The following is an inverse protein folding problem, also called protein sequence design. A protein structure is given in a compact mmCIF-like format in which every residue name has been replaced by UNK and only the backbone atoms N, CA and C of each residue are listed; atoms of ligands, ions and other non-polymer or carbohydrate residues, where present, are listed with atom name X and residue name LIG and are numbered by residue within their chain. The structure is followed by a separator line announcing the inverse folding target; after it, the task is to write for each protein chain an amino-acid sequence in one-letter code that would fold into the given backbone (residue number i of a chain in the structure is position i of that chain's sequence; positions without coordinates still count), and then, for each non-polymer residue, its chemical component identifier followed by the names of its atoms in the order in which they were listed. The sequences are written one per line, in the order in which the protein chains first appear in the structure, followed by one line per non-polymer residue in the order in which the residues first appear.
data_IF_845253808465
#
_entry.id   IF_845253808465
#
_cell.length_a   1.000
_cell.length_b   1.000
_cell.length_c   1.000
_cell.angle_alpha   90.00
_cell.angle_beta   90.00
_cell.angle_gamma   90.00
#
_symmetry.space_group_name_H-M   'P 1'
#
loop_
_entity.id
_entity.type
_entity.pdbx_description
1 polymer ?
#
# COMPACT_ATOMS: atom_id res chain seq x y z
N UNK A 1 -1.68 6.95 -5.04
CA UNK A 1 -0.43 7.13 -5.79
C UNK A 1 0.51 6.17 -6.22
N UNK A 2 0.70 5.10 -5.71
CA UNK A 2 1.78 3.43 -5.52
C UNK A 2 0.62 2.75 -6.56
N UNK A 3 -0.33 2.47 -6.26
CA UNK A 3 -1.72 1.36 -6.62
C UNK A 3 -1.27 1.56 -8.38
N UNK A 4 -1.94 3.02 -9.10
CA UNK A 4 -2.15 3.59 -10.04
C UNK A 4 -0.33 3.58 -10.82
N UNK A 5 0.83 3.17 -10.48
CA UNK A 5 1.85 3.25 -10.76
C UNK A 5 2.06 1.33 -11.56
N UNK A 6 1.58 0.82 -10.19
CA UNK A 6 1.84 -0.51 -9.78
C UNK A 6 0.82 -1.38 -11.13
N UNK A 7 -0.52 -0.39 -11.37
CA UNK A 7 -1.57 -1.07 -12.60
C UNK A 7 -0.78 -0.62 -13.66
N UNK A 8 -0.07 0.61 -14.29
CA UNK A 8 0.31 0.51 -15.08
C UNK A 8 1.38 0.12 -15.77
N UNK A 9 2.32 -0.72 -14.56
CA UNK A 9 3.54 -1.45 -14.91
C UNK A 9 3.42 -2.77 -15.28
N UNK A 10 1.92 -3.50 -14.78
CA UNK A 10 1.63 -4.47 -14.92
C UNK A 10 0.99 -4.61 -16.24
N UNK A 11 -0.13 -3.70 -16.51
CA UNK A 11 -0.21 -3.64 -17.76
C UNK A 11 0.24 -3.64 -19.24
N UNK A 12 1.77 -2.54 -18.55
CA UNK A 12 2.51 -2.45 -19.47
C UNK A 12 3.24 -3.80 -19.81
N UNK A 13 3.58 -4.80 -18.87
CA UNK A 13 4.04 -6.06 -19.14
C UNK A 13 3.59 -7.27 -19.43
N UNK A 14 1.87 -6.97 -20.32
CA UNK A 14 0.66 -7.56 -20.93
C UNK A 14 0.06 -7.98 -19.64
N UNK A 15 -0.09 -8.07 -18.62
CA UNK A 15 -1.00 -8.26 -17.31
C UNK A 15 -2.52 -7.69 -17.57
N UNK A 16 -3.58 -8.84 -17.80
CA UNK A 16 -5.17 -8.16 -16.96
C UNK A 16 -5.23 -7.76 -15.81
N UNK A 17 -5.65 -6.71 -15.46
CA UNK A 17 -5.15 -5.75 -14.36
C UNK A 17 -6.89 -5.79 -14.04
N UNK A 18 -7.37 -6.04 -12.36
CA UNK A 18 -8.44 -5.61 -12.03
C UNK A 18 -7.63 -4.46 -10.54
N UNK A 19 -8.22 -3.33 -11.27
CA UNK A 19 -8.08 -1.97 -10.45
C UNK A 19 -9.30 -1.87 -9.83
N UNK A 20 -9.17 -2.08 -8.07
CA UNK A 20 -9.67 -1.80 -6.86
C UNK A 20 -9.88 -0.29 -6.54
N UNK A 21 -10.97 0.83 -6.75
CA UNK A 21 -11.05 1.98 -6.45
C UNK A 21 -12.19 2.50 -5.51
N UNK A 22 -11.72 3.06 -3.92
CA UNK A 22 -12.70 3.29 -3.64
C UNK A 22 -13.45 3.73 -4.06
N UNK A 23 -14.86 3.50 -4.15
CA UNK A 23 -16.49 4.05 -4.58
C UNK A 23 -16.94 5.02 -4.20
N UNK A 24 -17.10 5.91 -5.14
CA UNK A 24 -17.45 7.81 -4.69
C UNK A 24 -18.54 8.06 -5.17
N UNK A 25 -19.58 9.07 -4.99
CA UNK A 25 -20.66 9.25 -5.37
C UNK A 25 -20.16 10.16 -7.24
N UNK A 26 -18.96 10.52 -7.40
CA UNK A 26 -18.69 11.09 -8.36
C UNK A 26 -18.46 10.11 -9.02
N UNK A 27 -18.36 8.82 -9.77
CA UNK A 27 -17.71 8.01 -9.86
C UNK A 27 -16.17 8.04 -10.44
N UNK A 28 -15.15 8.63 -9.45
CA UNK A 28 -13.91 9.25 -9.75
C UNK A 28 -12.93 7.84 -9.79
N UNK A 29 -12.28 7.17 -11.08
CA UNK A 29 -11.56 6.03 -10.29
C UNK A 29 -9.92 6.75 -10.53
N UNK A 30 -9.84 7.68 -10.11
CA UNK A 30 -8.30 8.31 -9.44
C UNK A 30 -7.46 8.68 -10.38
N UNK A 31 -6.59 7.88 -10.13
CA UNK A 31 -4.98 8.29 -11.01
C UNK A 31 -5.69 7.21 -11.82
N UNK A 32 -6.30 6.18 -11.88
CA UNK A 32 -6.58 5.41 -13.20
C UNK A 32 -6.95 5.90 -14.50
N UNK A 33 -7.48 7.26 -14.03
CA UNK A 33 -8.25 7.87 -15.50
C UNK A 33 -7.14 8.40 -16.15
N UNK A 34 -5.73 8.79 -15.64
CA UNK A 34 -4.27 8.67 -16.54
C UNK A 34 -4.10 7.19 -17.30
N UNK A 35 -4.49 6.16 -16.63
CA UNK A 35 -3.57 5.09 -17.61
C UNK A 35 -3.76 5.25 -19.17
N UNK A 36 -2.72 5.59 -20.10
CA UNK A 36 -2.83 5.27 -21.54
C UNK A 36 -3.82 4.74 -21.98
N UNK A 37 -4.44 5.08 -23.20
CA UNK A 37 -6.00 4.86 -24.02
C UNK A 37 -5.27 2.94 -24.24
N UNK A 38 -4.28 2.79 -24.90
CA UNK A 38 -3.81 1.68 -25.46
C UNK A 38 -3.57 0.52 -24.64
N UNK A 39 -3.51 0.82 -23.43
CA UNK A 39 -3.53 -0.11 -21.67
C UNK A 39 -4.80 -0.39 -20.65
N UNK A 40 -5.80 0.40 -21.54
CA UNK A 40 -6.91 0.13 -21.23
C UNK A 40 -8.13 -1.35 -21.04
N UNK A 41 -7.38 -1.44 -22.45
CA UNK A 41 -8.31 -2.69 -22.84
C UNK A 41 -7.88 -4.04 -22.03
N UNK A 42 -7.31 -4.01 -20.96
CA UNK A 42 -6.55 -5.42 -19.96
C UNK A 42 -6.67 -5.00 -18.50
N UNK A 43 -7.63 -3.25 -18.58
CA UNK A 43 -7.97 -2.98 -17.29
C UNK A 43 -9.68 -2.46 -17.12
N UNK A 44 -9.23 -3.65 -16.30
CA UNK A 44 -10.92 -3.86 -15.01
C UNK A 44 -10.94 -3.18 -14.19
N UNK A 45 -12.06 -1.61 -13.87
CA UNK A 45 -12.25 -0.97 -12.78
C UNK A 45 -13.49 -1.30 -12.03
N UNK A 46 -13.06 -1.84 -10.63
CA UNK A 46 -14.32 -2.24 -9.75
C UNK A 46 -14.49 -0.69 -8.60
N UNK A 47 -15.21 -0.20 -8.73
CA UNK A 47 -15.74 0.76 -7.61
C UNK A 47 -15.89 0.13 -6.12
N UNK A 48 -15.74 0.09 -5.19
CA UNK A 48 -16.46 -0.52 -4.11
C UNK A 48 -15.62 0.14 -2.62
N UNK A 49 -15.80 -0.43 -1.45
CA UNK A 49 -14.93 -0.37 -0.21
C UNK A 49 -14.53 -1.55 0.16
N UNK A 50 -13.13 -1.48 0.74
CA UNK A 50 -12.65 -2.66 1.23
C UNK A 50 -13.00 -3.08 2.28
N UNK A 51 -13.38 -2.66 3.42
CA UNK A 51 -14.33 -3.03 4.31
C UNK A 51 -15.68 -3.77 3.71
N UNK A 52 -16.40 -3.98 2.55
CA UNK A 52 -17.20 -5.28 1.97
C UNK A 52 -16.48 -6.33 1.88
N UNK A 53 -16.75 -7.04 2.33
CA UNK A 53 -16.74 -8.46 2.25
C UNK A 53 -17.06 -9.19 0.94
N UNK A 54 -18.07 -8.90 0.71
CA UNK A 54 -18.88 -9.60 -0.26
C UNK A 54 -18.27 -8.88 -1.58
N UNK A 55 -17.95 -7.58 -1.89
CA UNK A 55 -17.40 -6.70 -2.95
C UNK A 55 -16.26 -7.32 -3.32
N UNK A 56 -15.14 -7.44 -1.97
CA UNK A 56 -14.13 -7.66 -2.39
C UNK A 56 -13.61 -9.36 -2.90
N UNK A 57 -14.75 -10.08 -2.16
CA UNK A 57 -14.82 -11.67 -2.60
C UNK A 57 -14.99 -11.44 -4.45
N UNK A 58 -15.96 -10.97 -4.53
CA UNK A 58 -16.47 -10.66 -6.09
C UNK A 58 -14.83 -10.20 -6.91
N UNK A 59 -14.49 -9.10 -6.34
CA UNK A 59 -13.27 -7.92 -7.55
C UNK A 59 -12.22 -9.02 -6.77
N UNK A 60 -12.02 -10.28 -6.39
CA UNK A 60 -10.75 -11.10 -6.16
C UNK A 60 -11.01 -12.38 -7.19
N UNK A 61 -12.38 -13.00 -7.46
CA UNK A 61 -12.49 -14.07 -8.53
C UNK A 61 -12.14 -13.89 -9.78
N UNK A 62 -11.46 -15.18 -9.77
CA UNK A 62 -10.42 -15.10 -11.33
C UNK A 62 -9.13 -14.67 -10.92
N UNK A 63 -8.61 -13.90 -9.83
CA UNK A 63 -7.39 -13.41 -10.00
C UNK A 63 -6.80 -14.64 -9.79
N UNK A 64 -5.17 -14.19 -9.92
CA UNK A 64 -4.09 -15.10 -9.10
C UNK A 64 -3.06 -14.57 -8.33
N UNK A 65 -3.05 -13.23 -8.49
CA UNK A 65 -2.35 -12.43 -7.54
C UNK A 65 -2.97 -10.90 -7.12
N UNK A 66 -3.33 -10.30 -5.89
CA UNK A 66 -3.56 -9.73 -5.13
C UNK A 66 -3.06 -8.94 -4.79
N UNK A 67 -2.21 -7.51 -5.01
CA UNK A 67 -1.56 -6.24 -4.28
C UNK A 67 -2.53 -5.65 -3.54
N UNK A 68 -2.64 -5.88 -2.22
CA UNK A 68 -3.29 -4.66 -1.52
C UNK A 68 -2.76 -3.79 -1.03
N UNK A 69 -2.76 -2.78 -1.30
CA UNK A 69 -2.39 -1.28 -1.07
C UNK A 69 -3.66 -0.31 -0.43
N UNK A 70 -5.00 -0.93 -0.21
CA UNK A 70 -5.83 -0.08 -0.02
C UNK A 70 -5.88 -0.37 1.29
N UNK A 71 -5.86 1.40 1.78
CA UNK A 71 -5.95 1.55 3.20
C UNK A 71 -6.20 3.13 3.53
N UNK A 72 -6.16 3.83 4.74
CA UNK A 72 -6.07 4.80 5.29
C UNK A 72 -4.83 5.30 5.51
N UNK A 73 -3.94 5.94 4.94
CA UNK A 73 -2.56 6.21 4.85
C UNK A 73 -2.15 7.61 5.91
N UNK A 74 -2.86 8.42 5.92
CA UNK A 74 -2.64 9.66 6.96
C UNK A 74 -2.59 9.41 8.03
N UNK A 75 -1.42 9.72 8.71
CA UNK A 75 -0.98 9.57 10.20
C UNK A 75 -2.20 10.92 10.69
N UNK A 76 -2.04 11.79 10.11
CA UNK A 76 -2.84 13.00 10.82
C UNK A 76 -4.14 12.84 10.82
N UNK A 77 -4.73 12.23 10.07
CA UNK A 77 -6.30 11.76 9.76
C UNK A 77 -5.99 10.83 11.01
N UNK A 78 -5.97 10.21 11.24
CA UNK A 78 -5.66 8.60 11.86
C UNK A 78 -5.47 9.24 13.84
N UNK A 79 -5.44 10.14 13.97
CA UNK A 79 -5.56 10.84 14.88
C UNK A 79 -6.64 11.75 15.53
N UNK A 80 -7.33 12.34 14.35
CA UNK A 80 -8.75 12.60 14.34
C UNK A 80 -10.02 11.51 13.94
N UNK A 81 -9.77 10.28 13.35
CA UNK A 81 -10.61 9.13 13.33
C UNK A 81 -9.95 7.82 13.30
N UNK A 82 -8.86 7.47 14.71
CA UNK A 82 -8.97 6.11 14.53
C UNK A 82 -9.53 5.18 14.51
N UNK A 83 -10.94 5.02 14.85
CA UNK A 83 -11.95 4.06 15.07
C UNK A 83 -12.02 3.40 13.24
N UNK A 84 -12.27 4.44 12.37
CA UNK A 84 -12.32 4.86 10.86
C UNK A 84 -10.95 3.85 9.97
N UNK A 85 -9.62 4.47 10.73
CA UNK A 85 -8.53 3.98 10.63
C UNK A 85 -8.10 2.67 10.88
N UNK A 86 -8.44 2.15 12.15
CA UNK A 86 -8.50 0.67 12.62
C UNK A 86 -9.73 -0.20 11.30
N UNK A 87 -10.77 -0.24 11.65
CA UNK A 87 -11.44 -0.97 11.27
C UNK A 87 -11.13 -1.21 9.31
N UNK A 88 -10.68 0.22 8.96
CA UNK A 88 -10.79 0.20 7.49
C UNK A 88 -9.29 -0.72 7.07
N UNK A 89 -8.27 -0.44 8.12
CA UNK A 89 -6.88 -1.12 7.72
C UNK A 89 -6.36 -2.37 8.06
N UNK A 90 -7.57 -2.98 9.11
CA UNK A 90 -7.34 -4.00 9.89
C UNK A 90 -8.71 -5.43 9.11
N UNK A 91 -9.51 -4.55 9.35
CA UNK A 91 -11.52 -5.61 8.55
C UNK A 91 -10.33 -5.51 6.62
N UNK A 92 -10.34 -4.39 5.92
CA UNK A 92 -9.55 -4.50 4.59
C UNK A 92 -8.63 -5.86 4.36
N UNK A 93 -7.93 -5.77 5.16
CA UNK A 93 -6.81 -6.57 5.10
C UNK A 93 -7.81 -8.19 5.59
N UNK A 94 -8.04 -8.12 6.19
CA UNK A 94 -9.13 -9.54 6.99
C UNK A 94 -9.91 -10.12 5.47
N UNK A 95 -10.45 -8.89 5.09
CA UNK A 95 -11.80 -9.52 3.87
C UNK A 95 -10.66 -9.58 2.62
N UNK A 96 -9.74 -9.46 2.29
CA UNK A 96 -8.75 -9.81 1.25
C UNK A 96 -8.33 -10.93 1.21
N UNK A 97 -7.72 -11.27 2.90
CA UNK A 97 -6.80 -12.53 3.26
C UNK A 97 -7.98 -13.64 2.58
N UNK A 98 -8.90 -13.47 3.51
CA UNK A 98 -10.37 -14.03 3.39
C UNK A 98 -11.03 -14.56 1.70
N UNK A 99 -11.32 -13.39 1.07
CA UNK A 99 -11.66 -13.30 -0.52
C UNK A 99 -10.23 -14.14 -0.85
N UNK A 100 -8.87 -14.06 -1.31
CA UNK A 100 -7.64 -14.62 -1.95
C UNK A 100 -7.97 -16.37 -1.22
N UNK A 101 -8.08 -16.75 0.09
CA UNK A 101 -8.00 -17.95 0.38
C UNK A 101 -9.34 -18.77 -0.44
N UNK A 102 -10.11 -18.05 -0.51
CA UNK A 102 -11.72 -18.56 -0.86
C UNK A 102 -11.52 -18.68 -2.18
N UNK A 103 -10.87 -18.06 -3.27
CA UNK A 103 -10.52 -17.90 -4.69
C UNK A 103 -9.23 -18.39 -5.17
N UNK A 104 -8.22 -19.10 -3.66
CA UNK A 104 -7.27 -20.23 -4.20
C UNK A 104 -5.60 -19.02 -5.06
N UNK A 105 -6.19 -17.73 -4.31
CA UNK A 105 -4.85 -16.74 -5.05
C UNK A 105 -3.77 -17.21 -4.31
N UNK A 106 -2.93 -17.33 -5.87
CA UNK A 106 -1.47 -17.99 -5.83
C UNK A 106 -0.53 -16.52 -4.94
N UNK A 107 -0.97 -15.56 -4.72
CA UNK A 107 0.11 -14.46 -4.09
C UNK A 107 -0.98 -13.83 -3.79
N UNK A 108 -0.65 -13.03 -2.57
CA UNK A 108 -1.40 -11.65 -1.80
C UNK A 108 -0.23 -11.35 -1.41
N UNK A 109 0.39 -9.62 -1.93
CA UNK A 109 1.33 -8.84 -1.54
C UNK A 109 0.69 -8.25 -0.76
N UNK A 110 0.93 -7.67 1.01
CA UNK A 110 0.50 -6.72 1.68
C UNK A 110 0.99 -6.03 2.02
N UNK A 111 0.67 -4.82 1.79
CA UNK A 111 1.29 -3.28 1.54
C UNK A 111 1.40 -2.65 3.43
N UNK A 112 2.41 -3.27 3.73
CA UNK A 112 2.45 -2.31 5.55
C UNK A 112 3.25 -1.17 5.11
N UNK A 113 3.94 -0.57 6.38
CA UNK A 113 5.08 0.94 6.55
C UNK A 113 6.01 0.33 7.60
N UNK A 114 6.87 1.08 7.19
CA UNK A 114 8.04 0.99 8.21
C UNK A 114 7.69 2.21 9.29
N UNK A 115 6.66 2.53 9.40
CA UNK A 115 6.46 3.46 10.04
C UNK A 115 6.20 2.20 11.76
N UNK A 116 5.86 1.13 11.37
CA UNK A 116 5.53 -0.02 12.60
C UNK A 116 7.11 -0.22 13.29
N UNK A 117 8.11 0.11 12.83
CA UNK A 117 9.13 0.07 13.78
C UNK A 117 8.96 1.49 14.60
N UNK A 118 8.71 2.60 14.18
CA UNK A 118 8.59 3.89 14.98
C UNK A 118 10.30 4.30 14.58
N UNK A 119 10.75 4.69 15.40
CA UNK A 119 12.25 5.52 15.63
C UNK A 119 12.90 4.72 15.87
N UNK A 120 14.31 4.41 15.27
CA UNK A 120 15.52 3.70 15.68
C UNK A 120 16.25 4.14 17.05
N UNK A 121 16.15 3.65 17.50
CA UNK A 121 16.89 4.02 19.19
C UNK A 121 18.45 4.35 18.42
N UNK A 122 19.32 3.53 17.78
CA UNK A 122 20.98 3.71 17.60
C UNK A 122 20.87 4.86 16.35
N UNK A 123 19.92 5.20 16.08
CA UNK A 123 19.80 5.71 13.67
C UNK A 123 20.51 5.11 13.30
N UNK A 124 21.02 3.80 13.77
CA UNK A 124 21.08 2.77 12.19
C UNK A 124 19.81 2.51 11.43
N UNK A 125 20.72 2.05 10.25
CA UNK A 125 19.33 1.39 9.85
C UNK A 125 18.34 0.37 10.11
N UNK A 126 17.11 0.60 9.57
CA UNK A 126 16.12 -0.37 10.38
C UNK A 126 16.44 -1.54 9.32
N UNK A 127 16.25 -2.70 9.56
CA UNK A 127 16.16 -4.22 9.26
C UNK A 127 14.63 -4.91 9.82
N UNK A 128 14.40 -6.20 9.09
CA UNK A 128 13.33 -6.73 9.12
C UNK A 128 13.14 -6.97 10.38
N UNK A 129 14.05 -7.37 11.10
CA UNK A 129 14.01 -7.92 12.49
C UNK A 129 14.19 -6.93 13.52
N UNK A 130 14.07 -5.58 12.91
CA UNK A 130 14.18 -4.36 14.24
C UNK A 130 12.63 -4.49 15.08
N UNK A 131 12.69 -4.37 16.16
CA UNK A 131 11.90 -4.72 17.03
C UNK A 131 10.45 -3.29 16.52
N UNK A 132 9.02 -3.92 16.38
CA UNK A 132 8.23 -2.89 16.12
C UNK A 132 7.69 -2.20 17.36
N UNK A 133 7.29 -1.35 17.18
CA UNK A 133 6.96 -0.04 18.10
C UNK A 133 6.00 0.99 17.50
N UNK A 134 4.68 0.85 17.37
CA UNK A 134 3.65 1.60 17.04
C UNK A 134 3.32 2.85 17.92
N UNK A 135 3.17 3.97 17.18
CA UNK A 135 3.36 5.07 18.07
C UNK A 135 1.92 6.17 17.44
N UNK A 136 1.47 5.72 17.17
CA UNK A 136 0.02 6.70 16.25
C UNK A 136 -1.11 4.73 15.81
N UNK A 137 -2.06 5.68 14.96
CA UNK A 137 -3.54 4.62 15.70
C UNK A 137 -3.43 4.51 13.95
N UNK A 138 -2.33 5.06 13.17
CA UNK A 138 -2.42 4.21 11.66
C UNK A 138 -1.17 3.19 12.02
N UNK A 139 0.10 3.69 12.28
CA UNK A 139 1.21 2.76 12.73
C UNK A 139 0.40 1.51 13.11
N UNK A 140 -0.24 1.63 14.48
CA UNK A 140 -1.09 0.45 15.11
C UNK A 140 -1.96 -0.58 14.38
N UNK A 141 -2.67 0.20 13.36
CA UNK A 141 -3.28 -0.47 12.20
C UNK A 141 -3.01 -0.92 11.37
N UNK A 142 -1.68 -0.51 10.88
CA UNK A 142 -0.56 -1.30 9.72
C UNK A 142 -0.01 -2.34 10.43
N UNK A 143 0.22 -2.32 11.50
CA UNK A 143 0.59 -3.55 12.44
C UNK A 143 -0.23 -4.49 12.72
N UNK A 144 -1.38 -4.28 13.30
CA UNK A 144 -2.80 -5.37 13.51
C UNK A 144 -2.67 -5.85 11.76
N UNK A 145 -3.05 -5.42 11.33
CA UNK A 145 -3.05 -6.07 9.82
C UNK A 145 -2.06 -6.46 9.05
N UNK A 146 -0.43 -6.41 9.76
CA UNK A 146 0.85 -7.38 9.30
C UNK A 146 0.03 -8.57 9.94
N UNK A 147 -0.16 -8.66 11.26
CA UNK A 147 -0.40 -9.72 12.09
C UNK A 147 -1.44 -10.49 11.54
N UNK A 148 -2.72 -9.90 10.84
CA UNK A 148 -4.08 -10.31 10.49
C UNK A 148 -3.42 -11.02 9.75
N UNK A 149 -2.62 -10.70 8.51
CA UNK A 149 -1.98 -11.40 7.07
C UNK A 149 -1.53 -12.38 7.44
N UNK A 150 -0.21 -12.51 8.52
CA UNK A 150 0.69 -13.45 8.69
C UNK A 150 -0.05 -14.75 9.22
N UNK A 151 -1.54 -14.40 10.01
CA UNK A 151 -2.19 -15.39 11.01
C UNK A 151 -2.70 -16.27 9.82
N UNK A 152 -2.91 -15.77 8.51
CA UNK A 152 -3.87 -16.10 7.31
C UNK A 152 -2.58 -17.34 6.69
N UNK A 153 -1.36 -16.98 6.47
CA UNK A 153 0.04 -17.52 6.06
C UNK A 153 -0.03 -18.85 7.21
N UNK A 154 0.12 -18.41 8.10
CA UNK A 154 0.26 -19.56 9.46
C UNK A 154 -0.89 -20.65 9.70
N UNK A 155 -2.02 -20.12 9.27
CA UNK A 155 -3.04 -20.83 9.51
C UNK A 155 -3.57 -21.68 8.69
N UNK A 156 -4.26 -21.22 7.61
CA UNK A 156 -4.31 -21.68 6.71
C UNK A 156 -3.63 -21.78 4.94
N UNK A 157 -2.39 -21.36 5.32
CA UNK A 157 -1.22 -21.77 4.06
C UNK A 157 -1.46 -20.86 3.18
N UNK A 158 -2.18 -19.66 3.51
CA UNK A 158 -2.40 -18.41 2.38
C UNK A 158 -1.10 -17.68 1.58
N UNK A 159 -0.42 -18.24 0.34
CA UNK A 159 0.48 -17.52 0.50
C UNK A 159 0.80 -15.89 0.35
N UNK A 160 1.64 -15.04 1.24
CA UNK A 160 1.47 -13.80 1.48
C UNK A 160 2.66 -13.55 1.94
N UNK A 161 2.93 -12.41 0.92
CA UNK A 161 4.29 -11.10 1.83
C UNK A 161 3.98 -10.34 2.33
N UNK A 162 4.36 -9.79 3.38
CA UNK A 162 4.32 -8.17 3.69
C UNK A 162 5.19 -7.40 3.11
N UNK A 163 5.06 -6.61 2.35
CA UNK A 163 6.24 -5.44 2.24
C UNK A 163 6.07 -4.02 3.10
N UNK A 164 7.11 -3.92 3.90
CA UNK A 164 6.98 -2.32 4.66
C UNK A 164 7.69 -1.61 4.17
N UNK A 165 6.59 -0.63 3.04
CA UNK A 165 7.71 0.54 2.64
C UNK A 165 7.88 1.88 3.59
N UNK A 166 9.24 2.06 3.05
CA UNK A 166 9.60 3.28 3.25
C UNK A 166 9.25 4.97 3.12
N UNK A 167 9.38 6.08 2.60
CA UNK A 167 9.36 7.31 2.09
C UNK A 167 9.01 6.93 0.85
N UNK A 168 7.86 6.70 0.38
CA UNK A 168 7.78 6.81 -1.16
C UNK A 168 7.63 7.78 -1.52
N UNK A 169 8.32 8.21 -3.16
CA UNK A 169 8.06 10.03 -3.56
C UNK A 169 8.26 9.50 -5.08
N UNK A 170 7.50 10.55 -5.68
CA UNK A 170 7.14 11.05 -7.08
C UNK A 170 5.93 11.33 -7.78
N UNK A 171 5.81 11.42 -9.04
CA UNK A 171 4.70 11.57 -9.57
C UNK A 171 3.17 11.16 -9.27
N UNK A 172 2.01 11.93 -8.77
CA UNK A 172 1.12 11.94 -8.53
C UNK A 172 1.05 11.55 -6.58
N UNK A 173 2.18 12.06 -5.96
CA UNK A 173 2.04 11.67 -4.34
C UNK A 173 1.27 13.18 -4.08
N UNK A 174 1.08 12.88 -3.06
CA UNK A 174 0.14 14.20 -1.84
C UNK A 174 0.64 15.34 -1.92
N UNK A 175 0.11 16.89 -2.56
CA UNK A 175 1.11 17.48 -2.06
C UNK A 175 1.60 18.34 -0.75
N UNK A 176 0.88 17.35 0.66
CA UNK A 176 0.83 17.64 1.93
C UNK A 176 2.23 17.22 1.78
N UNK A 177 2.83 16.04 1.27
CA UNK A 177 4.15 15.42 1.65
C UNK A 177 5.66 15.99 1.37
N UNK A 178 6.82 16.49 2.16
CA UNK A 178 7.75 17.06 2.00
C UNK A 178 8.75 17.15 0.85
N UNK A 179 8.83 16.68 -0.05
CA UNK A 179 9.33 16.44 -1.33
C UNK A 179 8.81 17.75 -2.43
N UNK A 180 6.94 16.88 -2.82
CA UNK A 180 6.08 17.91 -3.12
C UNK A 180 5.85 19.72 -2.54
N UNK A 181 6.52 19.38 -1.59
CA UNK A 181 5.92 20.79 -0.48
C UNK A 181 7.25 21.63 -1.16
N UNK A 182 8.47 21.16 -1.04
CA UNK A 182 9.88 21.73 -1.43
C UNK A 182 9.58 22.35 -2.65
N UNK A 183 9.24 21.36 -3.70
CA UNK A 183 8.76 21.46 -5.52
C UNK A 183 7.85 22.70 -5.50
N UNK A 184 6.77 22.60 -4.94
CA UNK A 184 5.63 23.68 -5.20
C UNK A 184 6.12 25.12 -4.96
N UNK A 185 6.96 25.10 -3.27
CA UNK A 185 7.53 26.21 -2.78
C UNK A 185 8.35 26.93 -3.68
N UNK A 186 9.10 25.98 -4.26
CA UNK A 186 10.84 26.62 -5.03
C UNK A 186 10.13 27.32 -5.87
N UNK A 187 8.86 26.21 -7.09
CA UNK A 187 8.10 26.70 -8.23
C UNK A 187 7.69 28.31 -8.37
N UNK A 188 7.35 28.36 -6.91
CA UNK A 188 6.48 30.00 -6.61
C UNK A 188 7.03 30.78 -6.19
N UNK A 189 9.01 30.61 -6.25
CA UNK A 189 9.73 31.54 -6.28
C UNK A 189 9.55 32.02 -4.80
N UNK A 190 8.84 31.33 -4.14
CA UNK A 190 8.98 31.77 -2.66
C UNK A 190 9.83 30.90 -1.23
N UNK A 191 10.18 31.52 -0.28
CA UNK A 191 11.07 31.08 0.85
C UNK A 191 10.43 30.01 1.38
N UNK A 192 11.39 28.86 1.11
CA UNK A 192 11.34 27.39 2.45
C UNK A 192 10.30 27.63 3.53
N UNK A 193 9.58 27.02 3.90
CA UNK A 193 8.87 26.94 5.26
C UNK A 193 8.57 24.96 4.69
N UNK A 194 9.39 24.90 5.92
CA UNK A 194 9.35 23.29 6.52
C UNK A 194 9.26 23.32 7.94
N UNK A 195 9.03 21.93 8.46
CA UNK A 195 9.02 21.60 9.66
C UNK A 195 10.40 21.32 10.12
N UNK A 196 10.58 20.11 11.40
CA UNK A 196 11.81 19.70 11.80
C UNK A 196 12.30 19.60 10.71
N UNK A 197 13.70 19.37 11.09
CA UNK A 197 14.37 19.22 9.68
C UNK A 197 15.30 18.06 10.66
N UNK A 198 15.83 17.90 11.42
CA UNK A 198 16.34 17.11 12.23
C UNK A 198 16.20 15.34 11.74
N UNK A 199 14.49 14.94 11.66
CA UNK A 199 14.54 13.32 11.58
C UNK A 199 15.43 12.93 10.27
N UNK A 200 15.91 12.19 10.19
CA UNK A 200 16.10 11.41 8.79
C UNK A 200 14.96 10.39 8.09
N UNK A 201 15.23 10.36 6.90
CA UNK A 201 14.55 9.65 6.26
C UNK A 201 14.83 8.93 5.09
N UNK A 202 14.56 7.69 4.80
CA UNK A 202 14.92 7.06 3.51
C UNK A 202 13.58 7.11 2.58
N UNK A 203 13.75 7.68 1.25
CA UNK A 203 13.67 8.12 0.35
C UNK A 203 13.32 7.50 -0.41
N UNK A 204 12.35 6.66 -0.97
CA UNK A 204 12.43 5.44 -2.52
C UNK A 204 11.55 6.28 -3.55
N UNK A 205 11.96 6.16 -4.79
CA UNK A 205 11.67 6.60 -5.88
C UNK A 205 10.15 5.52 -6.39
N UNK A 206 9.27 5.60 -6.96
CA UNK A 206 7.62 4.57 -6.92
C UNK A 206 8.09 4.14 -7.34
N UNK A 207 8.86 3.86 -9.23
CA UNK A 207 9.09 2.86 -10.00
C UNK A 207 9.98 2.00 -9.11
N UNK A 208 11.28 2.22 -8.26
CA UNK A 208 11.45 1.26 -7.60
C UNK A 208 11.20 0.58 -6.66
N UNK A 209 9.83 1.16 -5.66
CA UNK A 209 8.60 0.68 -5.18
C UNK A 209 7.92 -0.61 -6.06
N UNK A 210 7.12 -0.13 -7.17
CA UNK A 210 6.55 -0.88 -7.86
C UNK A 210 7.70 -1.83 -8.53
N UNK A 211 8.75 -1.97 -8.52
CA UNK A 211 9.32 -2.64 -9.20
C UNK A 211 9.83 -4.06 -7.92
N UNK A 212 10.14 -3.85 -6.57
CA UNK A 212 9.96 -4.82 -5.76
C UNK A 212 8.58 -5.01 -5.41
N UNK A 213 7.51 -4.60 -5.64
CA UNK A 213 6.04 -5.23 -5.47
C UNK A 213 6.05 -6.36 -6.39
N UNK A 214 6.73 -5.95 -7.83
CA UNK A 214 6.20 -7.08 -8.92
C UNK A 214 7.30 -8.21 -8.48
N UNK A 215 8.38 -8.04 -8.24
CA UNK A 215 9.49 -9.20 -7.62
C UNK A 215 8.99 -10.33 -6.31
N UNK A 216 8.31 -9.22 -5.52
CA UNK A 216 8.11 -9.70 -4.36
C UNK A 216 6.72 -10.97 -5.09
N UNK A 217 5.83 -10.43 -5.58
CA UNK A 217 4.84 -11.15 -6.36
C UNK A 217 5.82 -12.43 -7.11
N UNK A 218 6.50 -12.18 -7.58
CA UNK A 218 6.98 -13.52 -8.66
C UNK A 218 8.00 -14.86 -7.54
N UNK A 219 8.97 -13.72 -6.65
CA UNK A 219 9.38 -14.58 -5.53
C UNK A 219 8.94 -15.46 -4.50
N UNK A 220 9.07 -16.79 -4.47
CA UNK A 220 8.40 -17.86 -3.53
C UNK A 220 9.53 -17.82 -2.31
N UNK A 221 10.51 -17.35 -2.33
CA UNK A 221 11.19 -17.33 -0.85
C UNK A 221 10.80 -16.31 0.04
N UNK A 222 10.00 -15.43 -0.70
CA UNK A 222 9.69 -14.11 0.37
C UNK A 222 8.02 -14.43 1.02
N UNK A 223 7.38 -15.79 0.74
CA UNK A 223 6.12 -16.28 1.10
C UNK A 223 6.16 -16.73 2.83
N UNK A 224 5.46 -15.87 3.16
CA UNK A 224 5.42 -15.90 4.86
C UNK A 224 6.61 -14.88 5.80
N UNK A 225 6.94 -13.58 4.54
CA UNK A 225 8.24 -13.18 5.41
C UNK A 225 8.05 -11.79 5.24
N UNK A 226 8.48 -10.76 6.25
CA UNK A 226 8.92 -9.27 5.71
C UNK A 226 9.20 -9.08 4.97
N UNK A 227 9.53 -7.82 3.97
CA UNK A 227 10.75 -7.54 3.39
C UNK A 227 10.20 -5.90 3.56
N UNK A 228 11.17 -5.33 3.22
CA UNK A 228 11.47 -3.70 3.57
C UNK A 228 11.85 -3.24 2.07
N UNK A 229 11.72 -1.96 2.00
CA UNK A 229 11.99 -1.31 0.78
C UNK A 229 11.22 0.04 0.31
#
# INVERSE_FOLDING_TARGET
FIGSHLCERLLSSGAEVRGMVHGNMRGSVGYLAGVPQHLTKNLEICGGNIRDGAFVREATTGVDTVFHHAAITSVAYSYANPEETIITNVMGTLNVCNAARHEHVRRVVHTSSAGVYGTSKDGGPITETHPVAAHNPYTASKLAADHTAESFYLSYDLPVATCRIFNAYGPRIGQFLVIPTIILQLARGKELRLGDLAPTRNFTYVDDIVTAFVRTAEEDSVIGEVVNF
#
